data_IF_118295531004
#
_entry.id   IF_118295531004
#
_cell.length_a   1.000
_cell.length_b   1.000
_cell.length_c   1.000
_cell.angle_alpha   90.00
_cell.angle_beta   90.00
_cell.angle_gamma   90.00
#
_symmetry.space_group_name_H-M   'P 1'
#
loop_
_entity.id
_entity.type
_entity.pdbx_description
1 polymer ?
#
# COMPACT_ATOMS: atom_id res chain seq x y z
N UNK A 1 13.85 9.62 -24.26
CA UNK A 1 14.64 9.17 -22.78
C UNK A 1 13.77 8.12 -22.33
N UNK A 2 14.46 7.22 -21.88
CA UNK A 2 14.04 6.47 -21.37
C UNK A 2 13.33 5.65 -20.01
N UNK A 3 12.08 6.20 -19.99
CA UNK A 3 11.76 5.95 -18.93
C UNK A 3 11.02 4.38 -18.69
N UNK A 4 11.70 3.13 -18.04
CA UNK A 4 11.11 1.98 -17.73
C UNK A 4 9.88 2.03 -17.05
N UNK A 5 8.95 1.92 -18.08
CA UNK A 5 7.60 1.17 -17.33
C UNK A 5 7.58 0.23 -16.60
N UNK A 6 8.00 0.22 -15.17
CA UNK A 6 8.30 -0.64 -14.34
C UNK A 6 6.61 -1.84 -15.01
N UNK A 7 6.81 -3.06 -15.23
CA UNK A 7 5.47 -3.69 -15.33
C UNK A 7 3.98 -3.68 -13.97
N UNK A 8 3.34 -3.40 -14.30
CA UNK A 8 2.70 -3.40 -13.10
C UNK A 8 2.40 -4.62 -12.41
N UNK A 9 2.30 -5.46 -12.95
CA UNK A 9 2.28 -6.81 -12.41
C UNK A 9 3.63 -7.37 -11.50
N UNK A 10 4.82 -7.06 -12.06
CA UNK A 10 6.15 -7.16 -11.19
C UNK A 10 6.37 -6.10 -9.79
N UNK A 11 5.87 -5.31 -10.46
CA UNK A 11 5.48 -3.96 -9.38
C UNK A 11 4.56 -4.85 -7.81
N UNK A 12 3.46 -5.30 -8.50
CA UNK A 12 2.21 -6.04 -7.26
C UNK A 12 2.32 -7.20 -7.21
N UNK A 13 3.68 -8.14 -7.47
CA UNK A 13 4.14 -9.12 -6.90
C UNK A 13 5.02 -9.09 -5.94
N UNK A 14 5.92 -8.12 -6.45
CA UNK A 14 6.92 -7.37 -5.07
C UNK A 14 6.43 -7.10 -3.94
N UNK A 15 5.39 -6.30 -3.85
CA UNK A 15 4.19 -5.88 -3.39
C UNK A 15 3.13 -7.14 -2.65
N UNK A 16 3.16 -8.32 -3.21
CA UNK A 16 2.79 -9.54 -2.26
C UNK A 16 3.72 -10.45 -1.89
N UNK A 17 4.95 -10.25 -2.36
CA UNK A 17 6.26 -10.90 -1.69
C UNK A 17 6.37 -10.18 -0.41
N UNK A 18 6.39 -8.98 -0.35
CA UNK A 18 6.91 -8.16 1.15
C UNK A 18 5.50 -8.14 2.11
N UNK A 19 4.09 -8.43 1.44
CA UNK A 19 3.57 -8.92 2.48
C UNK A 19 3.38 -9.95 3.03
N UNK A 20 3.87 -11.19 2.79
CA UNK A 20 4.28 -12.59 3.29
C UNK A 20 5.23 -12.37 4.15
N UNK A 21 5.36 -11.23 4.34
CA UNK A 21 6.90 -11.19 5.59
C UNK A 21 6.21 -10.60 6.75
N UNK A 22 4.87 -10.45 6.61
CA UNK A 22 3.98 -9.80 7.57
C UNK A 22 2.77 -10.80 8.03
N UNK A 23 3.13 -12.24 8.88
CA UNK A 23 1.95 -13.70 8.72
C UNK A 23 1.07 -12.59 10.13
N UNK A 24 1.22 -11.67 11.00
CA UNK A 24 0.50 -11.22 11.61
C UNK A 24 -0.26 -10.04 11.41
N UNK A 25 -0.10 -9.75 9.79
CA UNK A 25 -1.16 -8.45 10.08
C UNK A 25 -2.13 -9.56 8.91
N UNK A 26 -3.32 -8.67 9.39
CA UNK A 26 -4.27 -8.81 8.23
C UNK A 26 -4.55 -7.95 7.49
N UNK A 27 -4.52 -8.31 5.88
CA UNK A 27 -4.88 -7.30 4.78
C UNK A 27 -6.38 -7.46 4.01
N UNK A 28 -6.40 -5.84 3.94
CA UNK A 28 -7.84 -5.82 3.20
C UNK A 28 -7.17 -5.38 1.68
N UNK A 29 -7.24 -5.64 0.51
CA UNK A 29 -7.12 -5.68 -1.11
C UNK A 29 -8.49 -5.06 -1.51
N UNK A 30 -7.91 -3.58 -1.80
CA UNK A 30 -9.02 -2.63 -3.00
C UNK A 30 -8.91 -2.73 -4.03
N UNK A 31 -9.50 -2.77 -5.07
CA UNK A 31 -9.49 -3.19 -6.31
C UNK A 31 -8.53 -2.03 -7.02
N UNK A 32 -7.89 -2.19 -8.07
CA UNK A 32 -7.27 -1.28 -8.34
C UNK A 32 -8.17 0.10 -9.45
N UNK A 33 -7.67 1.17 -10.02
CA UNK A 33 -8.74 1.40 -10.98
C UNK A 33 -8.42 1.12 -12.68
N UNK A 34 -9.38 1.30 -12.72
CA UNK A 34 -10.00 0.48 -14.26
C UNK A 34 -9.47 0.24 -15.17
N UNK A 35 -8.27 0.88 -15.09
CA UNK A 35 -6.92 1.42 -16.64
C UNK A 35 -6.50 0.43 -16.66
N UNK A 36 -5.76 0.28 -17.78
CA UNK A 36 -5.07 -1.51 -18.48
C UNK A 36 -4.18 -1.90 -17.94
N UNK A 37 -3.29 -1.35 -16.42
CA UNK A 37 -2.07 -1.74 -15.74
C UNK A 37 -3.13 -2.53 -14.82
N UNK A 38 -4.23 -1.66 -14.23
CA UNK A 38 -4.85 -2.41 -12.91
C UNK A 38 -6.16 -3.27 -12.99
N UNK A 39 -6.28 -3.32 -14.38
CA UNK A 39 -7.13 -4.56 -14.88
C UNK A 39 -6.28 -5.95 -14.99
N UNK A 40 -5.18 -5.90 -15.07
CA UNK A 40 -3.98 -7.12 -15.42
C UNK A 40 -3.56 -7.96 -14.10
N UNK A 41 -4.07 -6.65 -12.73
CA UNK A 41 -3.58 -7.39 -11.46
C UNK A 41 -4.58 -7.71 -10.28
N UNK A 42 -5.61 -7.74 -11.08
CA UNK A 42 -6.93 -8.03 -10.52
C UNK A 42 -6.61 -9.65 -10.78
N UNK A 43 -6.56 -11.21 -11.25
CA UNK A 43 -6.35 -11.99 -11.32
C UNK A 43 -5.06 -12.47 -10.04
N UNK A 44 -4.50 -11.33 -9.98
CA UNK A 44 -2.99 -11.58 -9.25
C UNK A 44 -3.98 -10.98 -7.69
N UNK A 45 -4.16 -10.19 -7.44
CA UNK A 45 -5.15 -10.16 -6.10
C UNK A 45 -6.03 -10.79 -5.92
N UNK A 46 -7.37 -11.77 -6.73
CA UNK A 46 -7.93 -12.31 -6.06
C UNK A 46 -7.37 -13.93 -5.91
N UNK A 47 -6.10 -14.54 -6.54
CA UNK A 47 -5.98 -15.26 -6.14
C UNK A 47 -4.98 -15.36 -5.02
N UNK A 48 -3.98 -14.30 -4.82
CA UNK A 48 -3.52 -14.05 -3.45
C UNK A 48 -4.70 -14.00 -1.89
N UNK A 49 -5.64 -13.58 -2.21
CA UNK A 49 -6.82 -13.64 -1.31
C UNK A 49 -7.29 -15.10 -0.81
N UNK A 50 -7.67 -15.60 -2.81
CA UNK A 50 -7.94 -16.98 -2.19
C UNK A 50 -7.27 -17.75 -1.53
N UNK A 51 -5.91 -18.12 -1.78
CA UNK A 51 -4.77 -18.32 -1.19
C UNK A 51 -4.49 -18.28 0.43
N UNK A 52 -5.09 -17.44 1.09
CA UNK A 52 -4.86 -16.55 2.37
C UNK A 52 -6.31 -16.64 3.27
N UNK A 53 -7.03 -17.30 2.86
CA UNK A 53 -8.64 -16.38 2.96
C UNK A 53 -9.27 -15.89 4.68
N UNK A 54 -8.31 -16.57 5.23
CA UNK A 54 -8.80 -16.14 7.25
C UNK A 54 -7.85 -14.80 7.30
N UNK A 55 -6.52 -14.02 6.29
CA UNK A 55 -6.19 -13.26 6.49
C UNK A 55 -5.97 -12.10 5.72
N UNK A 56 -6.30 -12.32 4.57
CA UNK A 56 -6.48 -11.26 3.37
C UNK A 56 -8.05 -11.30 3.08
N UNK A 57 -8.78 -10.04 2.93
CA UNK A 57 -9.96 -9.45 2.65
C UNK A 57 -9.61 -8.87 0.59
N UNK A 58 -9.79 -9.72 -0.30
CA UNK A 58 -9.98 -8.97 -1.50
C UNK A 58 -11.50 -8.39 -2.19
N UNK A 59 -11.70 -6.71 -2.05
CA UNK A 59 -12.94 -6.34 -2.17
C UNK A 59 -13.06 -5.30 -3.41
N UNK A 60 -13.72 -5.60 -4.42
CA UNK A 60 -13.97 -4.21 -5.21
C UNK A 60 -13.80 -2.64 -5.01
N UNK A 61 -14.68 -2.30 -3.87
CA UNK A 61 -14.33 -0.94 -3.20
C UNK A 61 -15.45 -1.10 -1.99
N UNK A 62 -14.69 -0.43 -1.03
CA UNK A 62 -15.07 0.10 0.59
C UNK A 62 -16.00 0.99 0.23
N UNK A 63 -16.27 1.36 -0.60
CA UNK A 63 -16.77 3.13 -0.89
C UNK A 63 -16.28 4.13 0.16
N UNK A 64 -16.30 5.53 -0.10
CA UNK A 64 -15.35 6.13 0.40
C UNK A 64 -15.25 6.15 2.82
N UNK A 65 -16.52 6.14 2.71
CA UNK A 65 -17.18 5.85 4.21
C UNK A 65 -16.51 5.00 4.90
N UNK A 66 -16.61 3.60 4.60
CA UNK A 66 -16.11 2.30 5.05
C UNK A 66 -14.81 2.20 4.61
N UNK A 67 -13.64 2.79 3.37
CA UNK A 67 -12.49 2.80 3.30
C UNK A 67 -11.69 4.03 5.04
N UNK A 68 -12.52 5.17 4.94
CA UNK A 68 -12.08 6.28 5.71
C UNK A 68 -12.05 5.49 7.29
N UNK A 69 -12.96 4.69 7.42
CA UNK A 69 -12.98 3.48 8.97
C UNK A 69 -12.31 3.07 8.95
N UNK A 70 -12.10 1.95 7.74
CA UNK A 70 -10.82 0.98 8.00
C UNK A 70 -9.58 1.60 8.30
N UNK A 71 -9.45 2.66 7.55
CA UNK A 71 -8.36 3.31 7.46
C UNK A 71 -7.46 4.05 8.82
N UNK A 72 -8.90 4.79 9.60
CA UNK A 72 -8.62 4.71 11.07
C UNK A 72 -8.23 3.91 11.93
N UNK A 73 -7.85 1.97 11.71
CA UNK A 73 -7.94 1.44 12.67
C UNK A 73 -6.63 0.81 11.67
N UNK A 74 -6.08 1.41 10.31
CA UNK A 74 -5.01 0.33 9.74
C UNK A 74 -3.38 1.04 10.57
N UNK A 75 -2.67 -0.19 10.67
CA UNK A 75 -1.14 0.12 11.25
C UNK A 75 -0.26 0.41 10.21
N UNK A 76 -1.07 0.69 8.82
CA UNK A 76 -0.12 1.34 7.71
C UNK A 76 -1.24 1.07 6.63
N UNK A 77 -1.15 2.59 5.24
CA UNK A 77 -1.82 2.14 4.20
C UNK A 77 -0.62 1.90 3.16
N UNK A 78 -0.77 0.79 2.43
CA UNK A 78 0.17 0.65 1.14
C UNK A 78 -0.02 0.53 -0.04
N UNK A 79 0.59 1.65 -1.36
CA UNK A 79 0.51 1.23 -2.55
C UNK A 79 0.74 2.44 -3.14
N UNK A 80 0.05 2.52 -4.16
CA UNK A 80 -0.06 4.28 -4.79
C UNK A 80 -1.14 5.19 -5.05
N UNK A 81 -1.94 4.97 -4.33
CA UNK A 81 -3.19 5.84 -4.18
C UNK A 81 -3.15 6.80 -3.70
N UNK A 82 -3.42 8.24 -4.80
CA UNK A 82 -3.39 9.42 -3.96
C UNK A 82 -4.13 9.67 -2.75
N UNK A 83 -5.17 8.61 -2.48
CA UNK A 83 -5.28 8.64 -0.66
C UNK A 83 -4.80 8.87 0.26
N UNK A 84 -3.32 7.82 0.01
CA UNK A 84 -2.25 7.84 0.97
C UNK A 84 -1.28 8.96 1.04
N UNK A 85 -1.74 9.94 -0.07
CA UNK A 85 -1.01 11.16 0.50
C UNK A 85 -1.68 12.75 0.96
N UNK A 86 -3.08 12.30 0.22
CA UNK A 86 -4.49 12.95 0.61
C UNK A 86 -4.88 13.01 2.41
N UNK A 87 -5.85 12.09 2.06
CA UNK A 87 -6.15 11.54 3.17
C UNK A 87 -5.87 11.10 4.34
N UNK A 88 -4.89 10.31 4.04
CA UNK A 88 -4.52 9.09 5.25
C UNK A 88 -3.90 9.74 6.46
N UNK A 89 -2.89 10.91 6.09
CA UNK A 89 -1.91 10.96 7.02
C UNK A 89 -2.75 12.14 8.04
N UNK A 90 -4.01 12.63 7.70
CA UNK A 90 -5.01 13.10 8.71
C UNK A 90 -5.94 12.02 9.66
N UNK A 91 -4.98 10.94 9.83
CA UNK A 91 -5.72 9.50 10.44
C UNK A 91 -4.59 9.25 11.70
N UNK A 92 -3.61 10.35 11.27
CA UNK A 92 -2.16 9.85 12.07
C UNK A 92 -2.27 8.04 11.54
N UNK A 93 -1.73 7.78 10.38
CA UNK A 93 -1.37 6.54 9.56
C UNK A 93 -0.60 7.14 9.13
N UNK A 94 0.72 5.88 9.02
CA UNK A 94 1.63 5.68 7.84
C UNK A 94 1.32 5.46 6.53
N UNK A 95 1.37 5.82 5.58
CA UNK A 95 1.22 5.42 4.22
C UNK A 95 2.72 4.69 3.72
N UNK A 96 2.63 3.92 2.90
CA UNK A 96 3.83 2.94 2.33
C UNK A 96 3.13 3.29 0.93
N UNK A 97 4.22 4.60 0.37
CA UNK A 97 3.85 4.97 -1.16
C UNK A 97 5.00 4.35 -2.32
N UNK A 98 4.64 3.28 -3.15
CA UNK A 98 5.30 2.54 -3.50
C UNK A 98 5.35 3.46 -5.18
N UNK A 99 6.65 2.78 -5.40
CA UNK A 99 7.01 3.58 -6.67
C UNK A 99 6.46 4.76 -7.15
N UNK A 100 7.26 5.38 -8.56
CA UNK A 100 7.49 7.04 -9.19
C UNK A 100 6.08 7.77 -8.98
N UNK A 101 4.67 7.09 -9.24
CA UNK A 101 3.36 7.96 -9.63
C UNK A 101 3.05 9.07 -8.50
N UNK A 102 3.37 9.16 -7.76
CA UNK A 102 3.21 10.07 -6.82
C UNK A 102 4.21 11.14 -6.45
N UNK A 103 5.31 11.00 -6.74
CA UNK A 103 6.66 11.60 -6.85
C UNK A 103 6.36 13.42 -6.95
N UNK A 104 7.02 14.28 -6.27
CA UNK A 104 6.54 15.54 -6.36
C UNK A 104 5.40 16.48 -6.05
N UNK A 105 4.27 15.51 -5.15
CA UNK A 105 3.53 16.00 -4.37
C UNK A 105 4.24 16.24 -2.76
N UNK A 106 3.81 17.59 -2.44
CA UNK A 106 3.97 17.57 -1.12
C UNK A 106 3.04 16.39 -0.14
N UNK A 107 4.07 15.56 0.95
CA UNK A 107 3.86 14.82 1.38
C UNK A 107 4.10 15.03 2.87
N UNK A 108 2.95 14.67 3.97
CA UNK A 108 3.20 14.36 4.94
C UNK A 108 4.41 14.03 5.61
N UNK A 109 5.11 13.95 6.99
CA UNK A 109 6.41 12.69 7.25
C UNK A 109 6.04 11.32 7.61
N UNK A 110 4.62 11.32 7.27
CA UNK A 110 4.40 9.65 7.57
C UNK A 110 3.79 9.03 6.03
N UNK A 111 4.12 9.85 4.96
CA UNK A 111 4.44 9.31 3.89
C UNK A 111 5.62 9.11 3.58
N UNK A 112 5.86 7.55 3.43
CA UNK A 112 7.18 7.26 3.24
C UNK A 112 7.23 6.27 1.74
N UNK A 113 8.01 6.80 1.19
CA UNK A 113 8.40 6.34 -0.22
C UNK A 113 9.16 4.59 -0.12
N UNK A 114 8.77 3.99 -0.96
CA UNK A 114 9.32 2.47 -1.33
C UNK A 114 9.55 2.36 -2.70
N UNK A 115 10.96 2.17 -3.08
CA UNK A 115 10.69 1.49 -4.74
C UNK A 115 10.20 0.07 -4.99
N UNK A 116 9.87 0.03 -6.25
CA UNK A 116 9.15 -1.11 -6.32
C UNK A 116 9.63 -2.17 -6.49
N UNK A 117 10.05 -2.58 -5.71
CA UNK A 117 11.11 -3.95 -5.14
C UNK A 117 10.48 -4.48 -3.40
N UNK A 118 10.72 -5.89 -3.55
CA UNK A 118 10.40 -6.56 -2.10
C UNK A 118 11.14 -5.77 -1.11
N UNK A 119 12.67 -5.51 -1.01
CA UNK A 119 13.32 -5.31 -0.04
C UNK A 119 12.78 -4.20 0.31
N UNK A 120 12.73 -2.78 -0.86
CA UNK A 120 12.30 -1.50 -0.40
C UNK A 120 11.10 -1.84 0.32
N UNK A 121 9.95 -2.37 -0.47
CA UNK A 121 8.45 -2.05 0.31
C UNK A 121 9.06 -3.10 1.35
N UNK A 122 9.12 -3.84 1.79
CA UNK A 122 9.37 -4.41 3.34
C UNK A 122 10.33 -3.60 4.24
N UNK A 123 10.77 -3.65 3.89
CA UNK A 123 11.90 -2.31 5.16
C UNK A 123 10.98 -1.11 5.20
N UNK A 124 10.12 -0.70 4.20
CA UNK A 124 9.18 0.56 4.76
C UNK A 124 8.22 0.37 5.65
N UNK A 125 7.49 -1.33 4.42
CA UNK A 125 6.24 -1.63 5.65
C UNK A 125 6.80 -1.48 7.50
N UNK A 126 7.91 -2.56 7.85
CA UNK A 126 8.82 -2.33 8.97
C UNK A 126 8.78 -1.13 9.52
N UNK A 127 9.55 0.20 8.77
CA UNK A 127 8.85 1.31 9.36
C UNK A 127 8.13 2.38 9.83
N UNK A 128 7.06 1.68 8.85
CA UNK A 128 5.76 2.20 8.71
C UNK A 128 5.14 1.74 10.13
N UNK A 129 4.66 0.29 10.73
CA UNK A 129 4.38 -0.33 11.43
C UNK A 129 4.80 -0.21 12.78
N UNK A 130 6.51 -0.02 12.61
CA UNK A 130 7.02 0.54 14.33
C UNK A 130 6.60 1.91 14.30
N UNK A 131 6.41 2.81 13.62
CA UNK A 131 5.98 4.33 13.94
C UNK A 131 8.01 4.96 13.95
N UNK A 132 8.59 3.85 14.00
CA UNK A 132 9.96 4.83 13.91
C UNK A 132 10.36 5.79 12.87
N UNK A 133 10.02 6.37 11.74
CA UNK A 133 9.97 7.30 11.56
C UNK A 133 9.43 8.90 12.21
N UNK A 134 8.42 8.50 13.21
CA UNK A 134 8.19 9.72 14.03
C UNK A 134 9.39 9.97 14.72
N UNK A 135 9.50 11.40 15.35
CA UNK A 135 11.03 11.58 16.69
C UNK A 135 10.52 10.92 17.57
N UNK A 136 11.08 10.44 18.56
CA UNK A 136 10.55 10.31 20.32
C UNK A 136 9.46 11.04 20.99
N UNK A 137 9.29 12.30 20.26
CA UNK A 137 8.36 13.10 20.81
C UNK A 137 7.49 13.62 19.72
N UNK A 138 7.01 12.90 18.96
CA UNK A 138 5.91 13.13 18.20
C UNK A 138 4.57 12.34 18.16
N UNK A 139 3.43 12.62 19.35
CA UNK A 139 2.33 11.75 19.63
C UNK A 139 1.51 12.05 17.93
#
# INVERSE_FOLDING_TARGET
>A
MTLGEEAPEESFQALLDALDTFPDHQVILTYPNADDGGRRIIPMLEEYARSNPERVLAIPSLGQVRYLSAVKHAAAVIGNSSSGIIEVPAFDVPTVNIGSRQKGRLAAKSVLNAAATKESISNTISLAVSRKYKAENEN
#
